data_IF_212838171042
#
_entry.id   IF_212838171042
#
_cell.length_a   1.000
_cell.length_b   1.000
_cell.length_c   1.000
_cell.angle_alpha   90.00
_cell.angle_beta   90.00
_cell.angle_gamma   90.00
#
_symmetry.space_group_name_H-M   'P 1'
#
loop_
_entity.id
_entity.type
_entity.pdbx_description
1 polymer ?
#
# COMPACT_ATOMS: atom_id res chain seq x y z
N UNK A 1 3.21 -42.74 -17.37
CA UNK A 1 3.17 -43.23 -15.78
C UNK A 1 1.40 -43.92 -15.32
N UNK A 2 1.27 -45.23 -15.55
CA UNK A 2 -0.06 -45.50 -15.66
C UNK A 2 -0.44 -45.57 -14.10
N UNK A 3 -1.02 -45.02 -13.38
CA UNK A 3 -1.31 -44.60 -12.00
C UNK A 3 -2.51 -45.99 -11.90
N UNK A 4 -2.34 -46.77 -11.31
CA UNK A 4 -3.37 -47.98 -10.41
C UNK A 4 -4.81 -47.47 -10.06
N UNK A 5 -5.66 -47.79 -11.00
CA UNK A 5 -7.07 -47.41 -10.34
C UNK A 5 -7.17 -48.22 -9.01
N UNK A 6 -6.58 -47.31 -7.84
CA UNK A 6 -7.59 -47.53 -6.76
C UNK A 6 -9.05 -46.60 -7.23
N UNK A 7 -9.55 -47.37 -6.48
CA UNK A 7 -11.45 -46.77 -7.11
C UNK A 7 -11.15 -45.56 -5.71
N UNK A 8 -11.33 -44.32 -6.09
CA UNK A 8 -11.33 -42.98 -5.05
C UNK A 8 -12.99 -43.27 -4.54
N UNK A 9 -12.79 -42.73 -3.43
CA UNK A 9 -14.07 -43.08 -2.28
C UNK A 9 -14.82 -41.87 -2.65
N UNK A 10 -16.63 -41.85 -2.63
CA UNK A 10 -17.00 -41.01 -2.72
C UNK A 10 -17.54 -39.80 -1.39
N UNK A 11 -17.20 -38.64 -1.92
CA UNK A 11 -17.51 -37.45 -0.72
C UNK A 11 -18.09 -36.46 -0.65
N UNK A 12 -18.50 -35.92 0.25
CA UNK A 12 -19.15 -34.83 0.59
C UNK A 12 -18.37 -33.55 0.95
N UNK A 13 -18.77 -32.21 0.18
CA UNK A 13 -17.75 -30.89 0.32
C UNK A 13 -19.07 -30.10 0.24
N UNK A 14 -18.22 -29.27 1.30
CA UNK A 14 -18.85 -28.10 1.89
C UNK A 14 -17.97 -27.08 1.60
N UNK A 15 -18.35 -25.79 1.32
CA UNK A 15 -17.94 -24.48 0.44
C UNK A 15 -18.07 -23.17 1.20
N UNK A 16 -17.23 -22.89 1.95
CA UNK A 16 -18.15 -21.37 2.83
C UNK A 16 -17.18 -20.55 1.64
N UNK A 17 -17.56 -19.42 0.33
CA UNK A 17 -17.14 -18.45 -0.12
C UNK A 17 -16.55 -17.21 0.52
N UNK A 18 -15.67 -16.57 0.17
CA UNK A 18 -15.62 -15.65 0.29
C UNK A 18 -14.23 -15.22 0.18
N UNK A 19 -13.52 -14.22 1.00
CA UNK A 19 -12.14 -13.53 0.56
C UNK A 19 -11.26 -14.58 1.73
N UNK A 20 -11.76 -15.33 2.55
CA UNK A 20 -11.38 -16.30 3.24
C UNK A 20 -11.85 -17.70 2.99
N UNK A 21 -11.71 -18.62 2.07
CA UNK A 21 -12.61 -20.12 1.45
C UNK A 21 -12.87 -20.41 3.00
N UNK A 22 -13.42 -21.86 3.29
CA UNK A 22 -13.82 -22.40 3.70
C UNK A 22 -14.08 -23.72 3.19
N UNK A 23 -13.03 -24.48 3.61
CA UNK A 23 -13.43 -26.19 2.80
C UNK A 23 -13.59 -27.34 3.66
N UNK A 24 -14.44 -27.94 3.69
CA UNK A 24 -14.89 -29.20 4.42
C UNK A 24 -14.86 -29.95 3.64
N UNK A 25 -15.01 -31.91 3.78
CA UNK A 25 -14.63 -32.80 3.49
C UNK A 25 -15.14 -33.96 4.26
N UNK A 26 -16.40 -34.61 4.03
CA UNK A 26 -16.77 -35.87 4.77
C UNK A 26 -17.42 -36.87 3.67
N UNK A 27 -16.84 -38.11 4.88
CA UNK A 27 -17.65 -39.10 3.85
C UNK A 27 -18.83 -39.88 3.59
N UNK A 28 -19.23 -40.48 2.78
CA UNK A 28 -20.35 -41.12 3.12
C UNK A 28 -20.93 -41.62 4.39
N UNK A 29 -20.73 -42.01 5.36
CA UNK A 29 -20.78 -42.28 6.72
C UNK A 29 -21.32 -41.10 7.98
N UNK A 30 -20.56 -39.52 6.99
CA UNK A 30 -20.49 -38.49 8.29
C UNK A 30 -19.35 -38.52 8.95
N UNK A 31 -18.14 -38.99 8.96
CA UNK A 31 -16.78 -38.76 9.21
C UNK A 31 -16.14 -37.80 8.11
N UNK A 32 -15.85 -36.86 9.06
CA UNK A 32 -14.42 -35.84 8.65
C UNK A 32 -13.81 -36.64 8.26
N UNK A 33 -13.26 -36.21 7.19
CA UNK A 33 -11.97 -36.81 6.40
C UNK A 33 -10.78 -35.27 6.14
N UNK A 34 -11.46 -33.96 5.96
CA UNK A 34 -10.33 -32.71 6.27
C UNK A 34 -11.24 -31.32 6.01
N UNK A 35 -10.86 -30.59 6.96
CA UNK A 35 -11.44 -29.33 7.52
C UNK A 35 -10.11 -28.01 7.23
N UNK A 36 -10.34 -27.26 6.26
CA UNK A 36 -9.51 -26.21 6.38
C UNK A 36 -9.95 -24.65 5.89
N UNK A 37 -9.09 -23.79 6.10
CA UNK A 37 -9.54 -22.36 5.39
C UNK A 37 -8.23 -22.14 5.24
N UNK A 38 -8.17 -20.76 3.86
CA UNK A 38 -7.50 -20.44 3.53
C UNK A 38 -7.99 -18.88 2.71
N UNK A 39 -7.32 -17.94 2.53
CA UNK A 39 -7.15 -16.48 2.12
C UNK A 39 -6.94 -16.49 0.82
N UNK A 40 -7.98 -16.02 -0.03
CA UNK A 40 -7.06 -15.65 -1.93
C UNK A 40 -7.72 -17.26 -1.90
N UNK A 41 -8.02 -17.85 -1.61
CA UNK A 41 -7.89 -19.47 -2.02
C UNK A 41 -8.76 -19.54 -3.76
N UNK A 42 -8.15 -19.93 -4.36
CA UNK A 42 -8.47 -20.25 -6.04
C UNK A 42 -9.20 -21.47 -6.31
N UNK A 43 -10.49 -21.10 -7.32
CA UNK A 43 -10.99 -22.02 -7.91
C UNK A 43 -10.12 -23.21 -8.01
N UNK A 44 -8.96 -22.84 -8.84
CA UNK A 44 -7.88 -24.28 -8.94
C UNK A 44 -7.58 -25.09 -7.83
N UNK A 45 -7.19 -24.43 -7.14
CA UNK A 45 -6.71 -25.14 -5.32
C UNK A 45 -7.26 -25.73 -5.15
N UNK A 46 -8.98 -25.02 -4.87
CA UNK A 46 -10.09 -25.96 -4.65
C UNK A 46 -10.20 -27.27 -5.22
N UNK A 47 -10.18 -27.46 -6.54
CA UNK A 47 -10.41 -28.14 -7.14
C UNK A 47 -9.44 -29.53 -7.00
N UNK A 48 -8.30 -28.80 -6.88
CA UNK A 48 -6.87 -29.60 -7.00
C UNK A 48 -6.63 -30.44 -5.52
N UNK A 49 -7.30 -29.78 -4.21
CA UNK A 49 -7.34 -29.96 -3.10
C UNK A 49 -8.62 -31.08 -2.81
N UNK A 50 -9.81 -30.63 -3.33
CA UNK A 50 -10.70 -31.77 -3.23
C UNK A 50 -10.63 -33.16 -4.18
N UNK A 51 -10.08 -32.94 -5.18
CA UNK A 51 -9.19 -34.16 -5.90
C UNK A 51 -8.32 -34.88 -5.38
N UNK A 52 -7.44 -34.69 -4.25
CA UNK A 52 -6.78 -35.54 -3.69
C UNK A 52 -7.43 -35.94 -2.45
N UNK A 53 -8.68 -35.71 -2.18
CA UNK A 53 -9.08 -36.56 -1.03
C UNK A 53 -10.31 -37.24 -1.75
N UNK A 54 -11.09 -37.28 -2.46
CA UNK A 54 -11.71 -38.44 -3.11
C UNK A 54 -12.74 -37.48 -4.37
N UNK A 55 -13.76 -38.94 -4.78
CA UNK A 55 -14.32 -38.02 -5.97
C UNK A 55 -16.02 -37.22 -5.33
N UNK A 56 -15.86 -36.50 -5.41
CA UNK A 56 -17.25 -35.47 -4.58
C UNK A 56 -18.47 -35.69 -5.29
N UNK A 57 -19.41 -36.28 -4.51
CA UNK A 57 -20.73 -36.93 -4.82
C UNK A 57 -21.78 -35.65 -4.96
N UNK A 58 -21.75 -35.09 -3.54
CA UNK A 58 -22.44 -33.39 -3.78
C UNK A 58 -21.54 -32.52 -2.93
N UNK A 59 -21.97 -30.92 -3.40
CA UNK A 59 -21.48 -30.23 -3.16
C UNK A 59 -22.13 -28.98 -2.34
N UNK A 60 -22.11 -28.56 -1.32
CA UNK A 60 -22.71 -27.82 -0.39
C UNK A 60 -22.35 -26.75 -0.07
N UNK A 61 -22.77 -25.39 -0.16
CA UNK A 61 -22.93 -24.00 1.35
C UNK A 61 -23.89 -24.21 1.81
N UNK A 62 -23.59 -22.86 2.69
CA UNK A 62 -24.30 -23.02 3.83
C UNK A 62 -25.43 -21.86 3.52
N UNK A 63 -25.35 -21.05 2.43
CA UNK A 63 -26.19 -19.69 2.03
C UNK A 63 -27.30 -20.25 0.79
N UNK A 64 -28.34 -19.95 0.92
CA UNK A 64 -28.81 -19.70 -0.15
C UNK A 64 -29.21 -18.37 -1.39
N UNK A 65 -29.58 -17.77 -2.13
CA UNK A 65 -28.87 -18.34 -3.27
C UNK A 65 -27.68 -19.30 -3.29
N UNK A 66 -27.17 -20.48 -3.54
CA UNK A 66 -26.07 -20.85 -3.72
C UNK A 66 -24.74 -20.34 -4.35
N UNK A 67 -23.68 -19.73 -3.70
CA UNK A 67 -22.80 -18.86 -4.48
C UNK A 67 -22.12 -19.69 -5.90
N UNK A 68 -22.00 -18.86 -6.45
CA UNK A 68 -20.75 -18.82 -8.26
C UNK A 68 -19.77 -19.78 -8.23
N UNK A 69 -19.40 -20.06 -6.67
CA UNK A 69 -17.59 -20.38 -6.85
C UNK A 69 -18.08 -22.16 -6.35
N UNK A 70 -19.26 -22.33 -5.52
CA UNK A 70 -19.69 -23.52 -5.06
C UNK A 70 -20.35 -24.01 -6.77
N UNK A 71 -21.00 -23.45 -7.48
CA UNK A 71 -22.10 -23.83 -8.66
C UNK A 71 -20.72 -24.45 -9.49
N UNK A 72 -19.52 -23.40 -9.70
CA UNK A 72 -18.92 -23.84 -10.75
C UNK A 72 -17.89 -25.36 -10.59
N UNK A 73 -17.65 -25.24 -9.12
CA UNK A 73 -17.24 -26.39 -8.38
C UNK A 73 -17.89 -27.67 -8.83
N UNK A 74 -19.20 -28.07 -7.91
CA UNK A 74 -20.05 -28.82 -8.53
C UNK A 74 -20.66 -29.46 -9.94
N UNK A 75 -20.46 -28.20 -10.97
CA UNK A 75 -20.49 -28.61 -12.52
C UNK A 75 -18.91 -28.92 -13.13
N UNK A 76 -17.90 -28.90 -12.66
CA UNK A 76 -16.69 -29.26 -12.53
C UNK A 76 -16.51 -30.74 -12.38
N UNK A 77 -17.10 -31.14 -11.45
CA UNK A 77 -16.56 -32.25 -10.92
C UNK A 77 -18.50 -33.39 -11.24
N UNK A 78 -19.08 -33.21 -11.78
CA UNK A 78 -20.61 -33.22 -11.98
C UNK A 78 -21.22 -34.15 -11.33
N UNK A 79 -20.63 -32.85 -10.00
CA UNK A 79 -21.48 -33.95 -8.54
C UNK A 79 -23.00 -32.89 -8.00
N UNK A 80 -23.39 -33.45 -7.79
CA UNK A 80 -24.71 -32.67 -7.35
C UNK A 80 -24.46 -31.64 -6.24
N UNK A 81 -25.18 -30.08 -6.57
CA UNK A 81 -25.22 -29.23 -6.29
C UNK A 81 -26.07 -29.26 -4.56
N UNK A 82 -25.77 -28.85 -3.96
CA UNK A 82 -27.09 -29.23 -2.66
C UNK A 82 -27.74 -27.74 -2.64
N UNK A 83 -28.84 -27.00 -2.76
CA UNK A 83 -29.50 -25.87 -2.94
C UNK A 83 -29.85 -25.73 -1.67
N UNK A 84 -29.69 -24.71 -0.63
CA UNK A 84 -30.83 -24.62 0.37
C UNK A 84 -32.03 -23.93 0.18
N UNK A 85 -33.09 -24.18 1.23
CA UNK A 85 -34.54 -23.53 0.37
C UNK A 85 -34.53 -22.23 1.56
N UNK A 86 -33.61 -22.05 2.95
CA UNK A 86 -33.11 -21.00 2.81
C UNK A 86 -31.93 -21.32 3.71
N UNK A 87 -31.24 -20.01 4.21
CA UNK A 87 -29.35 -19.52 4.26
C UNK A 87 -29.64 -20.34 6.19
N UNK A 88 -28.66 -21.36 6.19
CA UNK A 88 -28.02 -21.21 7.96
C UNK A 88 -27.85 -20.58 8.70
N UNK A 89 -28.98 -20.39 9.80
CA UNK A 89 -28.37 -19.10 10.83
C UNK A 89 -27.06 -19.38 11.94
N UNK A 90 -26.68 -19.00 12.47
CA UNK A 90 -25.29 -19.02 12.82
C UNK A 90 -25.92 -20.37 14.02
N UNK A 91 -26.81 -20.30 14.98
CA UNK A 91 -26.78 -21.72 16.00
C UNK A 91 -27.22 -22.48 15.18
N UNK A 92 -28.14 -22.34 14.32
CA UNK A 92 -28.15 -23.60 13.32
C UNK A 92 -26.25 -24.32 12.88
N UNK A 93 -25.32 -23.63 12.51
CA UNK A 93 -24.25 -24.12 11.76
C UNK A 93 -23.64 -24.52 13.18
N UNK A 94 -23.64 -24.31 14.48
CA UNK A 94 -22.92 -24.57 15.81
C UNK A 94 -23.47 -25.98 15.81
N UNK A 95 -25.07 -26.40 16.20
CA UNK A 95 -25.72 -27.38 16.59
C UNK A 95 -25.37 -28.07 15.49
N UNK A 96 -24.64 -28.38 14.46
CA UNK A 96 -25.13 -29.00 13.13
C UNK A 96 -23.24 -29.44 13.87
N UNK A 97 -22.62 -28.41 13.86
CA UNK A 97 -20.99 -29.05 14.05
C UNK A 97 -20.48 -29.58 15.76
N UNK A 98 -21.99 -29.74 16.37
CA UNK A 98 -21.21 -29.99 17.77
C UNK A 98 -21.16 -31.62 17.90
N UNK A 99 -21.33 -31.95 16.90
CA UNK A 99 -20.94 -34.03 16.96
C UNK A 99 -19.98 -34.13 16.98
N UNK A 100 -19.80 -35.92 17.35
CA UNK A 100 -18.19 -36.36 17.82
C UNK A 100 -17.80 -36.29 16.46
N UNK A 101 -16.14 -35.80 16.47
CA UNK A 101 -15.39 -35.77 15.52
C UNK A 101 -15.33 -34.62 14.90
N UNK A 102 -16.12 -33.86 14.97
CA UNK A 102 -16.20 -32.61 14.34
C UNK A 102 -15.40 -31.66 14.90
N UNK A 103 -14.19 -30.69 14.22
CA UNK A 103 -12.96 -30.03 14.61
C UNK A 103 -13.05 -29.10 13.67
N UNK A 104 -13.23 -27.74 13.84
CA UNK A 104 -12.88 -26.94 13.00
C UNK A 104 -12.51 -25.46 14.34
N UNK A 105 -10.82 -24.66 13.14
CA UNK A 105 -10.44 -23.89 14.38
C UNK A 105 -11.21 -22.43 13.67
N UNK A 106 -11.89 -21.89 13.20
CA UNK A 106 -12.57 -20.72 12.73
C UNK A 106 -13.96 -20.83 12.04
N UNK A 107 -14.30 -19.63 11.78
CA UNK A 107 -16.11 -19.87 11.67
C UNK A 107 -16.02 -20.05 10.19
N UNK A 108 -15.17 -19.75 9.46
CA UNK A 108 -15.32 -20.45 8.44
C UNK A 108 -14.96 -21.89 8.05
N UNK A 109 -14.01 -22.02 8.60
CA UNK A 109 -14.22 -24.18 8.26
C UNK A 109 -15.77 -24.28 9.21
N UNK A 110 -16.20 -23.57 10.17
CA UNK A 110 -17.51 -24.17 11.04
C UNK A 110 -18.61 -23.99 9.42
N UNK A 111 -18.55 -23.11 9.06
CA UNK A 111 -19.23 -22.65 8.25
C UNK A 111 -19.67 -23.68 6.83
N UNK A 112 -18.29 -24.07 6.30
CA UNK A 112 -18.06 -25.06 5.14
C UNK A 112 -18.32 -26.58 6.01
N UNK A 113 -18.40 -26.75 7.45
CA UNK A 113 -18.46 -27.61 7.22
C UNK A 113 -20.53 -28.40 8.06
N UNK A 114 -20.58 -27.43 8.53
CA UNK A 114 -22.10 -27.33 8.67
C UNK A 114 -23.22 -27.53 7.05
N UNK A 115 -22.53 -26.79 6.24
CA UNK A 115 -22.65 -27.06 4.86
C UNK A 115 -22.84 -28.87 4.43
N UNK A 116 -21.73 -29.47 4.81
CA UNK A 116 -21.52 -31.11 4.38
C UNK A 116 -22.74 -31.70 5.40
N UNK A 117 -22.56 -31.55 6.54
CA UNK A 117 -23.24 -32.40 7.76
C UNK A 117 -25.09 -32.26 7.41
N UNK A 118 -24.89 -30.88 7.09
CA UNK A 118 -26.79 -30.38 6.61
C UNK A 118 -26.92 -31.48 5.35
N UNK A 119 -26.20 -30.85 4.30
CA UNK A 119 -26.43 -32.37 3.24
C UNK A 119 -26.55 -33.55 3.67
N UNK A 120 -25.73 -34.17 4.32
CA UNK A 120 -25.41 -35.30 4.80
C UNK A 120 -26.53 -35.79 5.67
N UNK A 121 -27.66 -34.92 6.33
CA UNK A 121 -28.48 -34.93 7.29
C UNK A 121 -29.93 -35.22 5.98
N UNK A 122 -29.69 -34.56 4.56
CA UNK A 122 -30.92 -34.65 3.91
C UNK A 122 -31.31 -36.19 3.21
N UNK A 123 -29.78 -36.63 2.85
CA UNK A 123 -29.99 -38.03 2.65
C UNK A 123 -29.58 -39.22 3.05
N UNK A 124 -29.29 -38.90 4.43
CA UNK A 124 -29.50 -39.78 5.61
C UNK A 124 -30.22 -40.91 5.03
N UNK A 125 -31.62 -40.97 5.10
CA UNK A 125 -32.54 -41.61 5.14
C UNK A 125 -32.75 -42.07 3.89
N UNK A 126 -32.34 -41.52 2.78
CA UNK A 126 -32.31 -42.46 1.35
C UNK A 126 -31.15 -43.29 1.52
N UNK A 127 -30.04 -43.16 2.54
CA UNK A 127 -28.77 -43.74 2.31
C UNK A 127 -28.78 -44.91 2.93
N UNK A 128 -29.61 -44.70 4.64
CA UNK A 128 -29.84 -45.96 4.81
C UNK A 128 -30.98 -47.00 4.33
N UNK A 129 -32.08 -46.47 3.12
CA UNK A 129 -32.88 -47.26 2.70
C UNK A 129 -31.99 -48.12 1.53
N UNK A 130 -31.21 -47.95 1.39
CA UNK A 130 -30.03 -48.18 0.24
C UNK A 130 -29.33 -49.38 0.98
N UNK A 131 -28.52 -48.55 2.10
CA UNK A 131 -27.66 -49.61 2.80
C UNK A 131 -28.95 -51.18 3.05
N UNK A 132 -30.40 -50.91 3.39
CA UNK A 132 -30.97 -52.27 4.02
C UNK A 132 -31.27 -52.59 2.71
N UNK A 133 -31.62 -51.95 1.38
CA UNK A 133 -31.83 -52.97 0.23
C UNK A 133 -30.99 -53.42 -0.68
N UNK A 134 -29.37 -53.00 -0.78
CA UNK A 134 -28.52 -53.40 -1.58
C UNK A 134 -28.47 -55.23 -1.10
N UNK A 135 -27.92 -55.69 -1.64
CA UNK A 135 -27.81 -57.40 -2.07
C UNK A 135 -26.20 -57.59 -1.44
N UNK A 136 -25.88 -58.27 -0.87
CA UNK A 136 -24.27 -59.12 -0.08
C UNK A 136 -23.89 -59.01 -1.65
N UNK A 137 -22.43 -58.43 -1.74
CA UNK A 137 -21.84 -58.59 -3.40
C UNK A 137 -21.78 -57.37 -3.53
N UNK A 138 -23.17 -55.91 -3.61
CA UNK A 138 -22.89 -54.90 -4.58
C UNK A 138 -22.53 -54.36 -3.83
N UNK A 139 -21.74 -53.15 -4.39
CA UNK A 139 -20.81 -52.32 -3.77
C UNK A 139 -22.00 -51.33 -2.83
N UNK A 140 -21.97 -51.03 -2.10
CA UNK A 140 -23.05 -49.87 -1.43
C UNK A 140 -22.74 -48.46 -1.58
N UNK A 141 -21.42 -47.74 -1.51
CA UNK A 141 -21.19 -46.69 -1.78
C UNK A 141 -21.38 -46.32 -2.91
N UNK A 142 -21.69 -47.35 -4.61
CA UNK A 142 -21.67 -47.27 -5.78
C UNK A 142 -23.28 -46.86 -6.08
N UNK A 143 -23.89 -47.35 -5.21
CA UNK A 143 -25.13 -48.04 -5.26
C UNK A 143 -25.86 -46.16 -4.75
N UNK A 144 -25.17 -45.68 -3.43
CA UNK A 144 -25.34 -44.08 -3.33
C UNK A 144 -24.87 -43.36 -3.85
N UNK A 145 -23.91 -43.69 -4.62
CA UNK A 145 -23.27 -42.69 -5.70
C UNK A 145 -24.59 -42.64 -6.89
N UNK A 146 -25.26 -43.49 -7.38
CA UNK A 146 -26.17 -43.52 -8.66
C UNK A 146 -27.82 -42.95 -8.01
N UNK A 147 -27.82 -43.34 -7.21
CA UNK A 147 -28.91 -42.54 -5.96
C UNK A 147 -28.77 -40.73 -6.24
N UNK A 148 -27.78 -40.91 -5.64
CA UNK A 148 -27.92 -39.49 -5.74
C UNK A 148 -27.55 -38.57 -6.73
N UNK A 149 -27.28 -39.52 -8.06
CA UNK A 149 -27.47 -38.78 -9.20
C UNK A 149 -28.85 -38.97 -9.78
N UNK A 150 -29.64 -39.51 -9.33
CA UNK A 150 -31.41 -39.49 -9.54
C UNK A 150 -31.84 -40.42 -10.29
N UNK A 151 -31.17 -42.13 -10.05
CA UNK A 151 -31.17 -43.55 -10.37
C UNK A 151 -32.19 -44.31 -9.22
N UNK A 152 -32.89 -44.75 -10.12
CA UNK A 152 -34.01 -45.22 -8.29
C UNK A 152 -32.90 -46.94 -7.52
N UNK A 153 -33.43 -46.63 -6.63
CA UNK A 153 -32.67 -47.62 -5.98
C UNK A 153 -32.57 -49.07 -6.68
N UNK A 154 -33.58 -49.84 -6.57
CA UNK A 154 -33.65 -50.84 -7.60
C UNK A 154 -32.82 -50.87 -9.21
N UNK A 155 -32.86 -49.89 -10.20
CA UNK A 155 -32.25 -49.72 -10.94
C UNK A 155 -30.78 -49.46 -10.87
N UNK A 156 -30.42 -48.79 -9.68
CA UNK A 156 -28.96 -48.76 -9.27
C UNK A 156 -28.17 -50.45 -9.31
N UNK A 157 -28.92 -50.76 -8.47
CA UNK A 157 -28.74 -51.93 -8.08
C UNK A 157 -28.87 -53.17 -9.25
N UNK A 158 -29.34 -52.97 -9.98
CA UNK A 158 -29.79 -54.33 -11.66
C UNK A 158 -28.61 -53.41 -12.47
N UNK A 159 -28.23 -52.56 -12.46
CA UNK A 159 -26.63 -51.73 -13.40
C UNK A 159 -25.83 -52.79 -12.89
N UNK A 160 -25.39 -52.26 -11.32
CA UNK A 160 -24.71 -52.63 -10.82
C UNK A 160 -24.19 -54.34 -11.36
N UNK A 161 -25.34 -55.44 -10.59
CA UNK A 161 -25.24 -56.68 -10.94
C UNK A 161 -25.25 -57.09 -11.97
N UNK A 162 -26.15 -56.16 -13.21
CA UNK A 162 -25.77 -56.52 -14.55
C UNK A 162 -24.26 -56.34 -15.18
N UNK A 163 -23.48 -55.19 -14.68
CA UNK A 163 -21.96 -55.28 -15.20
C UNK A 163 -21.30 -56.12 -14.61
N UNK A 164 -21.60 -56.69 -13.48
CA UNK A 164 -20.85 -58.10 -12.92
C UNK A 164 -21.55 -59.34 -13.91
N UNK A 165 -21.98 -59.15 -14.57
CA UNK A 165 -22.51 -60.46 -15.23
C UNK A 165 -22.17 -60.64 -16.83
N UNK A 166 -21.65 -59.12 -17.26
CA UNK A 166 -20.79 -59.15 -18.32
C UNK A 166 -19.57 -59.68 -18.54
N UNK A 167 -18.86 -59.92 -17.37
CA UNK A 167 -18.00 -60.02 -17.42
C UNK A 167 -17.50 -61.64 -17.06
N UNK A 168 -18.06 -62.56 -17.08
CA UNK A 168 -18.49 -64.28 -16.75
C UNK A 168 -19.31 -65.25 -17.97
N UNK A 169 -19.25 -64.91 -18.89
CA UNK A 169 -19.86 -65.21 -20.13
C UNK A 169 -19.55 -64.83 -21.64
N UNK A 170 -18.25 -64.97 -21.62
CA UNK A 170 -17.83 -66.29 -22.43
C UNK A 170 -17.32 -67.77 -22.20
N UNK A 171 -17.76 -68.93 -22.70
CA UNK A 171 -17.47 -70.10 -23.05
C UNK A 171 -18.53 -71.09 -23.03
N UNK A 172 -18.51 -71.77 -23.59
CA UNK A 172 -19.85 -73.01 -23.62
C UNK A 172 -20.67 -73.18 -23.47
N UNK A 173 -21.70 -73.45 -24.49
CA UNK A 173 -22.47 -74.63 -24.76
C UNK A 173 -22.77 -74.81 -26.35
N UNK A 174 -22.37 -75.87 -26.87
CA UNK A 174 -22.29 -76.88 -27.69
C UNK A 174 -23.40 -77.59 -27.37
N UNK A 175 -24.52 -77.81 -27.82
CA UNK A 175 -25.50 -79.44 -27.98
C UNK A 175 -26.53 -79.13 -29.22
N UNK A 176 -25.84 -79.96 -29.94
CA UNK A 176 -26.66 -81.26 -30.52
C UNK A 176 -28.00 -80.99 -30.47
N UNK A 177 -29.18 -81.22 -31.70
CA UNK A 177 -28.92 -82.24 -32.75
C UNK A 177 -30.53 -81.66 -33.82
N UNK A 178 -30.52 -82.01 -34.93
CA UNK A 178 -31.57 -82.38 -35.59
C UNK A 178 -32.52 -81.75 -36.11
N UNK A 179 -33.35 -81.00 -37.58
CA UNK A 179 -33.50 -81.47 -39.19
C UNK A 179 -33.33 -81.10 -40.10
N UNK A 180 -32.76 -82.00 -40.85
CA UNK A 180 -32.79 -80.88 -41.90
C UNK A 180 -34.38 -80.81 -42.58
N UNK A 181 -34.86 -80.03 -42.84
CA UNK A 181 -35.36 -79.98 -43.91
C UNK A 181 -36.35 -77.98 -43.67
N UNK A 182 -35.36 -76.98 -44.55
CA UNK A 182 -35.33 -75.93 -44.91
C UNK A 182 -34.91 -75.04 -44.94
N UNK A 183 -33.15 -75.07 -45.50
CA UNK A 183 -31.90 -75.04 -45.43
C UNK A 183 -31.78 -73.71 -46.26
N UNK A 184 -32.48 -73.49 -47.67
CA UNK A 184 -32.52 -72.66 -48.48
C UNK A 184 -33.13 -71.34 -47.76
N UNK A 185 -34.77 -71.14 -47.06
CA UNK A 185 -35.42 -70.16 -47.08
C UNK A 185 -34.94 -70.04 -45.39
N UNK A 186 -34.17 -70.36 -44.65
CA UNK A 186 -33.62 -70.12 -43.24
C UNK A 186 -32.40 -69.45 -43.75
N UNK A 187 -31.66 -69.70 -44.49
CA UNK A 187 -30.29 -68.90 -45.16
C UNK A 187 -30.93 -67.71 -45.46
N UNK A 188 -31.56 -67.53 -46.54
CA UNK A 188 -32.32 -66.43 -46.99
C UNK A 188 -32.60 -65.05 -46.06
N UNK A 189 -33.25 -65.85 -45.14
CA UNK A 189 -33.76 -65.05 -43.73
C UNK A 189 -32.54 -64.80 -43.20
N UNK A 190 -31.64 -65.27 -42.75
CA UNK A 190 -30.69 -65.01 -42.22
C UNK A 190 -30.22 -63.70 -42.80
N UNK A 191 -29.63 -63.94 -43.85
CA UNK A 191 -28.91 -63.14 -44.71
C UNK A 191 -29.50 -61.76 -45.13
N UNK A 192 -30.94 -62.36 -45.07
CA UNK A 192 -31.39 -60.35 -45.08
C UNK A 192 -31.57 -60.09 -43.39
N UNK A 193 -32.13 -60.54 -42.75
CA UNK A 193 -31.70 -59.98 -41.16
C UNK A 193 -30.29 -59.72 -40.86
N UNK A 194 -28.99 -60.21 -41.38
CA UNK A 194 -27.81 -59.62 -41.36
C UNK A 194 -27.44 -58.46 -41.78
N UNK A 195 -28.00 -58.31 -43.33
CA UNK A 195 -27.79 -56.88 -44.58
C UNK A 195 -28.59 -55.45 -43.51
N UNK A 196 -30.17 -56.29 -42.65
CA UNK A 196 -30.74 -55.14 -42.00
C UNK A 196 -29.47 -54.53 -40.93
N UNK A 197 -28.97 -55.75 -40.16
CA UNK A 197 -28.15 -54.87 -39.23
C UNK A 197 -26.43 -54.76 -39.57
N UNK A 198 -26.41 -55.17 -40.53
CA UNK A 198 -24.77 -54.43 -41.47
C UNK A 198 -25.54 -52.66 -41.56
N UNK A 199 -26.94 -52.28 -42.17
CA UNK A 199 -27.15 -50.91 -42.61
C UNK A 199 -27.78 -49.89 -41.91
N UNK A 200 -28.16 -50.91 -40.85
CA UNK A 200 -28.41 -49.94 -39.49
C UNK A 200 -27.04 -49.39 -38.34
N UNK A 201 -25.71 -50.41 -38.56
CA UNK A 201 -24.64 -50.11 -37.87
C UNK A 201 -24.27 -49.01 -38.72
N UNK A 202 -24.08 -49.14 -40.78
CA UNK A 202 -24.06 -48.20 -41.01
C UNK A 202 -24.60 -46.83 -41.20
N UNK A 203 -25.71 -46.80 -40.77
CA UNK A 203 -25.98 -45.65 -40.46
C UNK A 203 -26.05 -45.00 -39.26
N UNK A 204 -25.86 -46.07 -38.31
CA UNK A 204 -25.12 -45.48 -37.20
C UNK A 204 -24.05 -45.02 -36.60
N UNK A 205 -22.92 -45.57 -37.95
CA UNK A 205 -21.69 -44.81 -38.25
C UNK A 205 -21.85 -43.35 -38.58
N UNK A 206 -22.32 -43.40 -39.53
CA UNK A 206 -22.27 -41.80 -40.28
C UNK A 206 -23.37 -40.74 -39.36
N UNK A 207 -24.02 -41.15 -38.60
CA UNK A 207 -24.56 -40.34 -37.33
C UNK A 207 -23.75 -39.97 -36.48
N UNK A 208 -22.89 -40.92 -36.09
CA UNK A 208 -21.66 -40.59 -35.36
C UNK A 208 -20.83 -40.04 -36.02
N UNK A 209 -20.06 -40.05 -36.94
CA UNK A 209 -19.25 -39.33 -37.81
C UNK A 209 -20.10 -37.99 -38.06
N UNK A 210 -20.83 -37.52 -38.11
CA UNK A 210 -21.76 -36.36 -38.25
C UNK A 210 -21.85 -35.76 -36.81
N UNK A 211 -21.68 -36.62 -35.95
CA UNK A 211 -22.06 -35.50 -34.47
C UNK A 211 -20.26 -35.62 -34.17
N UNK A 212 -19.25 -36.25 -34.74
CA UNK A 212 -17.74 -36.13 -34.38
C UNK A 212 -17.60 -35.06 -35.20
N UNK A 213 -17.47 -34.90 -35.87
CA UNK A 213 -17.82 -33.20 -37.04
C UNK A 213 -18.04 -32.28 -36.35
N UNK A 214 -19.44 -31.91 -35.84
CA UNK A 214 -20.04 -31.16 -35.34
C UNK A 214 -19.54 -30.86 -33.80
N UNK A 215 -19.00 -31.65 -33.15
CA UNK A 215 -18.53 -31.89 -31.87
C UNK A 215 -17.05 -31.00 -31.77
N UNK A 216 -16.09 -31.45 -32.96
CA UNK A 216 -14.95 -30.62 -33.27
C UNK A 216 -14.90 -29.28 -33.79
N UNK A 217 -16.44 -29.22 -34.28
CA UNK A 217 -16.08 -27.52 -34.98
C UNK A 217 -16.82 -26.93 -33.89
N UNK A 218 -17.27 -27.24 -33.02
CA UNK A 218 -18.36 -26.51 -31.81
C UNK A 218 -16.57 -26.47 -30.69
N UNK A 219 -16.04 -27.52 -30.74
CA UNK A 219 -14.43 -27.11 -29.57
C UNK A 219 -13.60 -26.11 -29.93
N UNK A 220 -13.20 -26.30 -31.19
CA UNK A 220 -13.12 -24.93 -32.04
C UNK A 220 -13.51 -23.72 -32.20
N UNK A 221 -14.46 -23.54 -32.00
CA UNK A 221 -15.27 -22.23 -31.77
C UNK A 221 -14.76 -22.08 -30.34
N UNK A 222 -15.52 -23.09 -29.17
CA UNK A 222 -14.56 -22.34 -27.78
C UNK A 222 -13.16 -22.00 -27.80
N UNK A 223 -12.69 -23.06 -28.66
CA UNK A 223 -11.10 -22.69 -28.42
C UNK A 223 -10.83 -21.23 -28.81
N UNK A 224 -11.48 -20.87 -29.60
CA UNK A 224 -11.31 -19.45 -30.87
C UNK A 224 -11.50 -18.43 -29.63
N UNK A 225 -13.02 -18.64 -28.77
CA UNK A 225 -13.65 -17.85 -27.43
C UNK A 225 -12.35 -17.91 -26.37
N UNK A 226 -12.31 -18.81 -25.98
CA UNK A 226 -10.98 -19.06 -25.06
C UNK A 226 -9.99 -18.23 -25.27
N UNK A 227 -9.31 -18.09 -26.54
CA UNK A 227 -7.82 -17.34 -27.11
C UNK A 227 -8.12 -15.79 -27.33
N UNK A 228 -9.50 -15.33 -27.51
CA UNK A 228 -10.33 -14.19 -27.38
C UNK A 228 -10.24 -13.04 -26.21
N UNK A 229 -10.96 -14.13 -25.06
CA UNK A 229 -11.13 -14.15 -23.92
C UNK A 229 -9.45 -13.73 -22.89
N UNK A 230 -9.04 -14.25 -23.47
CA UNK A 230 -7.45 -14.42 -22.90
C UNK A 230 -6.91 -13.09 -23.17
N UNK A 231 -6.52 -12.79 -24.48
CA UNK A 231 -6.28 -12.18 -24.67
C UNK A 231 -7.09 -10.48 -24.51
N UNK A 232 -8.08 -10.33 -24.29
CA UNK A 232 -8.39 -9.30 -23.42
C UNK A 232 -8.39 -9.37 -22.24
N UNK A 233 -8.31 -10.24 -21.19
CA UNK A 233 -7.91 -10.10 -20.29
C UNK A 233 -6.20 -9.82 -20.01
N UNK A 234 -5.39 -9.92 -20.47
CA UNK A 234 -4.18 -9.57 -20.59
C UNK A 234 -4.02 -8.01 -20.68
N UNK A 235 -4.50 -7.86 -22.14
CA UNK A 235 -4.96 -6.28 -22.24
C UNK A 235 -5.49 -5.51 -21.05
N UNK A 236 -6.61 -6.54 -19.75
CA UNK A 236 -6.93 -5.58 -18.51
C UNK A 236 -5.87 -5.53 -18.02
N UNK A 237 -5.36 -6.77 -18.28
CA UNK A 237 -4.26 -6.26 -16.94
C UNK A 237 -3.13 -6.01 -17.11
N UNK A 238 -2.84 -5.52 -18.45
CA UNK A 238 -1.62 -4.70 -18.87
C UNK A 238 -2.34 -2.94 -18.45
N UNK A 239 -3.55 -2.77 -18.87
CA UNK A 239 -3.91 -1.57 -18.75
C UNK A 239 -3.78 -1.53 -16.75
N UNK A 240 -4.40 -1.93 -16.50
CA UNK A 240 -4.61 -2.20 -14.91
C UNK A 240 -3.49 -2.23 -14.32
N UNK A 241 -1.89 -2.52 -14.57
CA UNK A 241 -0.69 -1.94 -14.19
C UNK A 241 -0.38 -0.99 -14.75
N UNK A 242 -0.84 -0.27 -15.77
CA UNK A 242 -0.06 0.96 -15.81
C UNK A 242 -0.87 2.20 -14.94
N UNK A 243 -2.03 1.72 -15.08
CA UNK A 243 -2.71 2.65 -13.83
C UNK A 243 -2.85 2.73 -12.53
N UNK A 244 -2.30 1.62 -12.24
CA UNK A 244 -1.45 1.29 -11.02
C UNK A 244 0.06 2.29 -10.63
N UNK A 245 1.04 1.88 -12.01
CA UNK A 245 2.32 2.88 -11.97
C UNK A 245 2.00 4.08 -12.46
N UNK A 246 1.20 4.41 -12.69
CA UNK A 246 0.61 5.79 -12.98
C UNK A 246 0.09 6.58 -11.71
N UNK A 247 -0.82 5.97 -11.05
CA UNK A 247 -1.02 6.25 -9.52
C UNK A 247 -0.43 6.50 -8.36
N UNK A 248 0.56 6.06 -8.77
CA UNK A 248 2.08 5.73 -7.32
C UNK A 248 2.69 6.84 -7.69
N UNK A 249 3.48 7.45 -9.19
CA UNK A 249 3.68 8.05 -9.85
C UNK A 249 3.19 9.60 -9.35
N UNK A 250 2.15 9.72 -9.60
CA UNK A 250 1.11 10.98 -9.15
C UNK A 250 0.96 10.79 -7.74
N UNK A 251 1.30 10.20 -6.78
CA UNK A 251 1.04 10.02 -5.44
C UNK A 251 2.66 10.50 -4.95
N UNK A 252 3.67 10.20 -5.45
CA UNK A 252 4.83 10.82 -4.95
C UNK A 252 5.47 11.94 -5.51
N UNK A 253 4.71 12.53 -6.76
CA UNK A 253 4.88 13.71 -7.16
C UNK A 253 4.23 14.85 -6.19
N UNK A 254 2.63 14.37 -5.94
CA UNK A 254 1.70 14.90 -5.08
C UNK A 254 2.10 15.21 -3.62
N UNK A 255 3.56 14.05 -3.13
CA UNK A 255 3.85 14.78 -1.67
C UNK A 255 5.39 15.25 -1.62
N UNK A 256 5.88 15.37 -3.43
CA UNK A 256 6.59 16.06 -2.87
C UNK A 256 6.70 17.81 -3.25
N UNK A 257 5.34 18.15 -3.88
CA UNK A 257 5.03 19.36 -4.25
C UNK A 257 4.19 19.91 -2.51
N UNK A 258 3.61 19.17 -2.12
CA UNK A 258 3.59 19.52 -0.73
C UNK A 258 4.01 20.05 0.38
N UNK A 259 5.38 18.94 0.05
CA UNK A 259 6.70 19.05 0.68
C UNK A 259 7.32 20.62 0.51
N UNK A 260 7.07 20.60 -1.19
CA UNK A 260 7.47 21.90 -1.32
C UNK A 260 6.95 23.08 -1.47
N UNK A 261 5.50 23.11 -0.85
CA UNK A 261 4.66 24.17 -0.87
C UNK A 261 4.71 24.32 0.81
N UNK A 262 5.16 23.15 1.59
CA UNK A 262 5.26 23.58 2.76
C UNK A 262 7.18 24.53 2.98
N UNK A 263 8.06 24.26 2.14
CA UNK A 263 9.36 24.75 2.36
C UNK A 263 9.26 26.20 1.86
N UNK A 264 8.38 26.55 0.81
CA UNK A 264 8.19 27.93 0.30
C UNK A 264 7.14 28.67 1.71
N UNK A 265 6.27 27.78 1.66
CA UNK A 265 5.80 29.37 3.30
C UNK A 265 6.49 28.97 4.27
N UNK A 266 7.71 28.28 4.75
CA UNK A 266 8.25 28.26 5.61
C UNK A 266 9.33 29.59 5.27
N UNK A 267 10.07 29.45 3.95
CA UNK A 267 10.93 30.73 3.59
C UNK A 267 10.19 31.85 3.56
N UNK A 268 9.15 31.93 3.20
CA UNK A 268 7.60 33.30 2.90
C UNK A 268 7.67 33.99 3.91
N UNK A 269 7.59 33.08 5.37
CA UNK A 269 7.26 33.21 6.42
C UNK A 269 8.80 34.17 7.37
N UNK A 270 9.74 33.05 6.94
CA UNK A 270 11.30 33.79 7.72
C UNK A 270 11.24 35.27 6.66
N UNK A 271 11.07 35.31 5.44
CA UNK A 271 11.42 36.49 4.54
C UNK A 271 10.78 37.62 5.50
N UNK A 272 8.99 37.67 5.92
CA UNK A 272 8.69 38.30 6.28
C UNK A 272 8.80 38.94 7.71
N UNK A 273 9.61 37.69 8.61
CA UNK A 273 9.74 38.39 9.68
C UNK A 273 11.50 39.21 9.83
N UNK A 274 12.44 38.64 8.63
CA UNK A 274 13.61 39.07 8.49
C UNK A 274 13.34 40.70 8.02
N UNK A 275 12.08 41.06 7.43
CA UNK A 275 11.62 42.28 6.37
C UNK A 275 11.08 43.06 7.46
N UNK A 276 10.50 42.57 8.36
CA UNK A 276 10.37 43.42 9.60
C UNK A 276 11.57 43.67 10.61
N UNK A 277 12.41 43.05 10.89
CA UNK A 277 13.66 43.04 11.78
C UNK A 277 13.92 44.40 10.73
N UNK A 278 14.39 44.33 9.80
CA UNK A 278 15.46 45.25 9.03
C UNK A 278 14.57 46.70 8.85
N UNK A 279 12.70 46.41 9.26
CA UNK A 279 12.25 47.91 8.95
C UNK A 279 12.22 48.69 9.94
N UNK A 280 12.40 47.93 11.42
CA UNK A 280 12.78 48.67 12.82
C UNK A 280 14.39 49.08 13.24
N UNK A 281 15.47 48.45 12.53
CA UNK A 281 16.40 48.87 12.29
C UNK A 281 16.84 50.15 11.56
N UNK A 282 16.13 50.42 10.32
CA UNK A 282 15.97 51.29 8.76
C UNK A 282 15.19 52.56 10.22
N UNK A 283 14.30 52.72 10.74
CA UNK A 283 14.07 53.32 11.47
C UNK A 283 14.54 54.57 12.24
N UNK A 284 15.57 53.63 12.86
CA UNK A 284 16.31 54.81 13.99
C UNK A 284 17.80 55.01 12.92
N UNK A 285 18.01 55.12 11.94
CA UNK A 285 19.09 55.64 11.17
C UNK A 285 18.74 56.83 10.17
N UNK A 286 18.19 57.73 10.13
CA UNK A 286 17.60 59.22 9.41
C UNK A 286 17.07 60.07 10.15
N UNK A 287 17.76 60.90 11.08
CA UNK A 287 17.79 62.27 11.30
C UNK A 287 18.43 62.96 9.95
N UNK A 288 17.57 63.56 9.58
CA UNK A 288 17.63 64.37 8.16
C UNK A 288 19.11 65.27 8.60
N UNK A 289 20.81 65.07 8.14
CA UNK A 289 21.70 66.11 8.29
C UNK A 289 22.17 66.03 9.58
N UNK A 290 22.26 64.90 10.61
CA UNK A 290 22.88 64.41 11.32
C UNK A 290 23.99 62.95 10.65
N UNK A 291 25.26 63.22 11.61
CA UNK A 291 25.77 62.10 11.19
C UNK A 291 25.65 61.58 12.74
N UNK A 292 25.38 59.91 12.80
CA UNK A 292 25.35 59.24 13.98
C UNK A 292 27.08 58.91 13.78
N UNK A 293 27.10 58.90 15.77
CA UNK A 293 28.46 58.99 16.63
C UNK A 293 28.19 57.62 17.94
N UNK A 294 28.80 57.15 17.85
CA UNK A 294 29.19 56.26 19.31
C UNK A 294 29.26 56.95 20.49
N UNK A 295 28.25 56.43 21.31
CA UNK A 295 28.38 56.52 22.55
C UNK A 295 29.30 55.82 23.51
N UNK A 296 30.32 56.42 24.25
CA UNK A 296 30.91 55.41 25.22
C UNK A 296 30.11 56.06 26.51
N UNK A 297 30.12 55.69 27.79
CA UNK A 297 29.55 55.97 28.87
C UNK A 297 31.04 56.60 29.98
N UNK A 298 31.75 56.04 29.63
CA UNK A 298 32.85 56.12 30.36
C UNK A 298 34.39 56.24 29.59
N UNK A 299 35.31 56.98 29.94
CA UNK A 299 36.19 57.09 29.38
C UNK A 299 37.42 55.92 29.82
N UNK A 300 37.16 54.55 29.80
CA UNK A 300 37.68 53.84 30.40
C UNK A 300 37.75 52.36 29.67
N UNK A 301 38.97 51.31 29.40
CA UNK A 301 39.42 50.62 28.46
C UNK A 301 38.42 49.62 28.58
N UNK A 302 37.41 48.79 29.38
CA UNK A 302 36.57 48.30 29.44
C UNK A 302 35.19 48.86 28.76
N UNK A 303 34.89 50.33 28.94
CA UNK A 303 33.88 50.49 28.50
C UNK A 303 34.14 50.70 26.83
N UNK A 304 35.40 50.63 26.55
CA UNK A 304 35.76 50.95 25.05
C UNK A 304 35.90 49.99 23.94
N UNK A 305 35.73 48.85 24.83
CA UNK A 305 35.90 47.38 24.64
C UNK A 305 34.78 46.74 24.59
N UNK A 306 33.53 47.00 25.37
CA UNK A 306 31.93 46.64 25.22
C UNK A 306 31.48 47.47 24.01
N UNK A 307 32.21 48.44 23.96
CA UNK A 307 31.56 49.03 22.60
C UNK A 307 31.78 48.54 21.21
N UNK A 308 33.35 48.17 21.35
CA UNK A 308 34.11 47.42 20.22
C UNK A 308 33.34 45.87 20.04
N UNK A 309 32.88 45.14 21.19
CA UNK A 309 32.49 44.01 21.04
C UNK A 309 30.86 44.18 20.06
N UNK A 310 30.33 45.16 20.91
CA UNK A 310 28.82 44.81 20.24
C UNK A 310 28.66 45.26 19.11
N UNK A 311 29.25 46.56 18.56
CA UNK A 311 29.28 47.64 17.30
C UNK A 311 30.01 47.87 16.46
N UNK A 312 31.53 47.03 16.70
CA UNK A 312 32.74 47.47 16.28
C UNK A 312 33.34 48.82 16.62
N UNK A 313 34.31 49.37 16.43
CA UNK A 313 35.37 50.15 15.97
C UNK A 313 35.99 50.07 15.08
N UNK A 314 35.54 51.08 13.87
CA UNK A 314 36.04 51.09 12.58
C UNK A 314 36.64 52.57 12.22
N UNK A 315 37.59 52.45 11.69
CA UNK A 315 37.96 53.27 10.92
C UNK A 315 36.59 54.79 10.06
N UNK A 316 37.36 55.72 10.58
CA UNK A 316 35.58 56.59 10.28
C UNK A 316 34.93 57.02 11.56
N UNK A 317 34.74 56.20 11.92
CA UNK A 317 33.90 56.23 13.37
C UNK A 317 34.44 57.60 14.22
N UNK A 318 32.97 57.88 14.81
CA UNK A 318 33.08 58.86 15.88
C UNK A 318 32.33 58.71 16.94
N UNK A 319 33.37 59.09 18.57
CA UNK A 319 33.09 58.88 19.69
C UNK A 319 32.26 60.14 20.57
N UNK A 320 31.50 59.66 20.96
CA UNK A 320 31.19 60.52 22.43
C UNK A 320 31.27 59.57 23.62
N UNK A 321 32.07 60.71 24.25
CA UNK A 321 32.57 60.30 25.77
C UNK A 321 31.71 61.10 26.41
N UNK A 322 30.65 60.38 27.39
CA UNK A 322 29.79 61.21 28.41
C UNK A 322 30.88 61.89 29.42
N UNK A 323 31.77 60.49 29.94
CA UNK A 323 32.68 61.52 30.77
C UNK A 323 34.07 60.72 30.52
N UNK A 324 34.51 62.13 30.05
CA UNK A 324 35.92 61.99 29.26
C UNK A 324 37.16 62.01 30.64
N UNK A 325 36.89 61.91 31.70
CA UNK A 325 37.55 62.00 33.13
C UNK A 325 38.69 61.01 33.43
N UNK A 326 37.89 59.77 33.02
CA UNK A 326 38.43 58.28 33.81
C UNK A 326 39.59 57.58 33.29
N UNK A 327 39.93 57.95 31.55
CA UNK A 327 41.07 57.51 31.14
C UNK A 327 42.13 58.81 30.33
N UNK A 328 43.09 57.95 30.30
CA UNK A 328 44.32 58.64 29.98
C UNK A 328 45.39 58.33 28.72
N UNK A 329 46.39 57.97 28.36
CA UNK A 329 47.31 58.09 27.07
C UNK A 329 46.77 57.16 26.51
N UNK A 330 46.81 55.71 27.35
CA UNK A 330 46.88 54.35 27.09
C UNK A 330 45.08 54.06 26.53
N UNK A 331 44.12 54.56 27.03
CA UNK A 331 42.62 54.62 26.29
C UNK A 331 42.82 55.53 25.10
N UNK A 332 43.21 56.74 24.87
CA UNK A 332 43.91 57.68 24.08
C UNK A 332 44.58 56.56 23.09
N UNK A 333 45.54 56.19 22.71
CA UNK A 333 46.06 55.32 22.22
C UNK A 333 45.11 53.98 21.88
N UNK A 334 44.12 53.66 22.12
CA UNK A 334 43.27 52.18 22.13
C UNK A 334 42.54 52.61 21.09
N UNK A 335 41.49 53.82 21.21
CA UNK A 335 40.79 54.56 20.50
C UNK A 335 41.66 55.18 18.85
N UNK A 336 42.73 55.63 19.26
CA UNK A 336 43.77 55.49 17.83
C UNK A 336 44.11 54.60 17.37
N UNK A 337 44.30 53.10 17.88
CA UNK A 337 44.74 52.32 16.99
C UNK A 337 43.59 51.40 16.62
N UNK A 338 41.83 51.82 16.98
CA UNK A 338 40.90 51.42 16.12
C UNK A 338 40.35 51.80 14.66
N UNK A 339 40.89 53.33 14.93
CA UNK A 339 41.03 54.40 13.87
C UNK A 339 39.86 55.23 13.66
N UNK A 340 39.66 55.92 15.21
CA UNK A 340 38.63 57.03 15.42
C UNK A 340 38.84 58.56 14.63
N UNK A 341 38.24 58.72 13.88
CA UNK A 341 38.37 59.76 13.35
C UNK A 341 38.36 61.41 14.07
N UNK A 342 37.61 61.63 15.08
CA UNK A 342 37.42 62.07 16.18
C UNK A 342 36.83 62.13 17.81
N UNK A 343 37.07 62.61 18.04
CA UNK A 343 36.43 62.62 19.72
C UNK A 343 35.35 63.98 20.33
N UNK A 344 34.28 63.54 21.25
CA UNK A 344 33.37 64.66 22.02
C UNK A 344 33.24 64.16 23.04
N UNK A 345 33.57 64.90 23.54
CA UNK A 345 33.36 64.93 25.13
C UNK A 345 32.33 65.86 25.87
N UNK A 346 32.18 65.28 26.91
CA UNK A 346 30.66 66.02 28.03
C UNK A 346 31.52 66.73 29.30
N UNK A 347 31.80 66.04 29.61
CA UNK A 347 32.99 66.12 30.98
C UNK A 347 34.46 66.32 30.38
N UNK A 348 35.24 67.18 31.39
CA UNK A 348 37.09 67.50 31.13
C UNK A 348 37.78 65.77 30.62
N UNK A 349 38.60 65.96 29.44
CA UNK A 349 39.21 65.27 29.41
C UNK A 349 40.92 65.34 30.23
N UNK A 350 41.50 64.50 30.06
CA UNK A 350 42.49 64.38 31.09
C UNK A 350 43.75 65.07 29.87
N UNK A 351 44.67 66.06 30.42
CA UNK A 351 45.53 66.85 29.64
C UNK A 351 46.67 65.48 29.10
N UNK A 352 46.84 64.54 29.60
CA UNK A 352 47.20 63.69 28.97
C UNK A 352 46.64 62.67 27.95
N UNK A 353 45.73 62.29 27.66
CA UNK A 353 44.26 62.03 26.70
C UNK A 353 44.69 62.87 25.44
N UNK A 354 44.36 64.44 26.00
CA UNK A 354 44.42 65.26 24.88
C UNK A 354 45.38 65.51 24.11
N UNK A 355 46.91 65.23 24.79
CA UNK A 355 47.64 65.22 23.74
C UNK A 355 48.28 64.14 22.86
N UNK A 356 47.55 62.90 23.37
CA UNK A 356 47.78 61.58 22.63
C UNK A 356 47.18 62.04 21.41
N UNK A 357 45.65 62.63 21.64
CA UNK A 357 44.86 62.52 20.71
C UNK A 357 45.67 63.17 19.65
N UNK A 358 46.53 64.57 20.01
CA UNK A 358 46.71 65.54 19.08
C UNK A 358 48.02 65.05 18.66
N UNK A 359 48.62 64.15 18.62
CA UNK A 359 50.16 62.94 18.71
C UNK A 359 49.49 62.04 17.77
N UNK A 360 48.47 61.66 17.81
CA UNK A 360 47.73 60.42 16.65
C UNK A 360 46.63 60.96 15.87
N UNK A 361 46.55 62.40 15.69
CA UNK A 361 45.97 63.43 14.48
C UNK A 361 44.18 63.49 15.29
N UNK A 362 43.70 63.20 16.12
CA UNK A 362 42.66 62.62 16.40
C UNK A 362 42.33 63.94 16.87
N UNK A 363 41.37 64.95 16.17
CA UNK A 363 41.03 66.39 17.02
C UNK A 363 39.65 66.05 18.13
N UNK A 364 39.75 66.68 19.21
CA UNK A 364 38.72 66.24 20.26
C UNK A 364 37.94 67.58 20.81
N UNK A 365 36.84 67.77 20.93
CA UNK A 365 35.90 68.97 21.16
C UNK A 365 35.10 68.49 22.24
N UNK A 366 34.74 69.73 23.04
CA UNK A 366 33.61 69.84 23.80
C UNK A 366 31.96 69.80 23.21
N UNK A 367 31.29 69.21 24.01
CA UNK A 367 29.74 69.59 23.67
C UNK A 367 29.59 70.54 23.35
N UNK A 368 29.90 71.84 24.15
CA UNK A 368 29.80 72.94 23.52
C UNK A 368 30.07 73.97 22.49
N UNK A 369 31.62 73.03 21.22
CA UNK A 369 31.43 73.13 20.43
C UNK A 369 30.97 72.80 19.31
N UNK A 370 30.65 71.41 19.89
CA UNK A 370 29.68 70.93 18.74
C UNK A 370 28.68 70.35 19.62
N UNK A 371 27.49 70.59 19.74
CA UNK A 371 25.88 70.16 20.35
C UNK A 371 25.39 68.77 19.80
N UNK A 372 24.79 67.90 20.41
CA UNK A 372 24.37 66.95 20.20
C UNK A 372 23.03 66.89 19.38
N UNK A 373 22.84 67.21 18.42
CA UNK A 373 21.13 67.33 18.10
C UNK A 373 19.99 66.66 18.70
N UNK A 374 20.07 65.33 19.45
CA UNK A 374 19.20 64.42 19.61
C UNK A 374 19.32 63.87 21.44
N UNK A 375 19.68 64.34 22.32
CA UNK A 375 19.97 63.85 23.73
C UNK A 375 18.64 62.52 22.96
N UNK A 376 18.43 61.66 22.69
CA UNK A 376 17.69 60.52 23.10
C UNK A 376 17.95 60.38 24.57
N UNK A 377 16.72 59.91 24.96
CA UNK A 377 16.69 59.33 26.29
C UNK A 377 17.50 58.88 26.96
N UNK A 378 18.35 59.31 28.06
CA UNK A 378 18.91 57.94 28.70
C UNK A 378 18.94 56.74 28.63
N UNK A 379 20.28 56.14 27.77
CA UNK A 379 21.26 54.99 27.80
C UNK A 379 20.97 54.38 26.13
N UNK A 380 21.39 55.25 24.99
CA UNK A 380 21.47 55.15 23.53
C UNK A 380 23.16 54.72 23.65
N UNK A 381 23.32 53.49 22.87
CA UNK A 381 24.64 53.48 22.20
C UNK A 381 25.11 54.47 21.27
N UNK A 382 24.35 54.90 20.90
CA UNK A 382 24.20 56.29 19.80
C UNK A 382 23.88 57.27 19.82
N UNK A 383 24.46 58.56 19.21
CA UNK A 383 23.49 59.83 19.24
C UNK A 383 24.02 60.60 18.01
N UNK A 384 23.62 61.25 17.44
CA UNK A 384 23.45 62.51 16.61
C UNK A 384 24.36 63.80 16.67
N UNK A 385 24.83 63.76 15.85
CA UNK A 385 25.87 65.27 15.57
C UNK A 385 25.66 65.61 14.06
N UNK A 386 25.05 66.95 14.08
CA UNK A 386 25.06 67.89 12.72
C UNK A 386 26.45 67.57 11.94
N UNK A 387 26.32 67.00 9.96
CA UNK A 387 27.72 66.50 9.91
C UNK A 387 28.32 68.04 9.39
N UNK A 388 27.47 68.74 9.01
CA UNK A 388 27.94 69.91 8.40
C UNK A 388 28.92 71.11 9.60
N UNK A 389 28.45 71.31 10.67
CA UNK A 389 29.71 71.47 11.54
C UNK A 389 30.13 70.72 12.31
N UNK A 390 30.51 69.35 12.18
CA UNK A 390 31.53 68.83 12.38
C UNK A 390 32.89 68.45 11.70
N UNK A 391 32.15 68.36 10.33
CA UNK A 391 33.37 68.31 9.46
C UNK A 391 33.94 69.88 8.88
N UNK A 392 32.97 70.65 9.44
CA UNK A 392 33.68 72.24 9.12
C UNK A 392 35.03 72.03 10.41
N UNK A 393 34.33 72.00 11.83
CA UNK A 393 35.56 71.97 12.96
C UNK A 393 36.23 70.94 12.90
N UNK A 394 36.12 69.80 12.38
CA UNK A 394 37.84 68.69 11.83
C UNK A 394 38.68 69.60 11.18
N UNK A 395 37.83 70.13 9.70
CA UNK A 395 38.97 70.41 9.09
C UNK A 395 39.80 71.88 9.53
N UNK A 396 39.15 72.60 10.27
CA UNK A 396 39.73 73.82 11.19
C UNK A 396 40.86 73.38 12.21
N UNK A 397 40.49 72.46 12.77
CA UNK A 397 41.69 71.70 13.67
C UNK A 397 42.11 71.26 12.87
N UNK A 398 42.55 70.60 11.86
CA UNK A 398 43.72 70.26 11.33
C UNK A 398 44.19 71.18 10.18
N UNK A 399 43.92 72.70 10.13
CA UNK A 399 44.07 73.66 9.65
C UNK A 399 45.14 73.94 10.51
N UNK A 400 44.55 74.39 11.57
CA UNK A 400 45.54 74.80 12.70
C UNK A 400 46.51 74.12 13.47
N UNK A 401 46.53 72.69 13.20
CA UNK A 401 47.89 71.71 13.68
C UNK A 401 48.79 72.00 12.28
N UNK A 402 48.58 71.86 10.85
CA UNK A 402 49.24 72.14 9.93
C UNK A 402 49.92 73.44 9.75
N UNK A 403 49.33 74.64 10.57
CA UNK A 403 49.87 75.52 10.87
C UNK A 403 50.84 75.69 12.15
N UNK A 404 50.59 74.72 13.28
CA UNK A 404 51.29 74.73 14.14
C UNK A 404 52.66 73.88 13.95
N UNK A 405 52.44 72.64 13.08
CA UNK A 405 53.06 72.00 12.40
C UNK A 405 54.35 72.73 11.86
N UNK A 406 53.93 73.62 10.83
CA UNK A 406 55.00 74.15 10.09
C UNK A 406 55.41 75.43 10.94
N UNK A 407 55.16 76.21 11.86
CA UNK A 407 55.59 76.99 12.68
C UNK A 407 56.94 76.43 13.36
N UNK A 408 56.71 74.93 13.91
CA UNK A 408 57.65 74.15 14.83
C UNK A 408 58.98 73.75 13.53
N UNK A 409 58.86 73.64 12.21
CA UNK A 409 59.76 73.23 11.50
C UNK A 409 60.34 74.24 10.52
N UNK A 410 60.27 75.43 11.03
CA UNK A 410 60.62 77.00 10.59
C UNK A 410 61.41 77.51 11.89
N UNK A 411 61.55 76.96 13.08
CA UNK A 411 62.36 77.64 13.98
C UNK A 411 63.50 76.08 14.35
#
# INVERSE_FOLDING_TARGET
MAYPHTRRKHIIVGIDPGTTVGLAIIDLSGKPIEVFSAKNYSISDAIAWIESHGTPLIVASDVTPTPAMVKKISSMFAALGHELDESLSTEEKIALTKGEGYGYKNAHERDALAACVYALKRYKKKFTQVQKKTPPGVDVEEVKALVVKGVSISAAIDRLISAQGEDKKSVTEEKRREEKKSSEEKESKIILRLRGLLKGKDERILLLEERTTALKASLNEKEREVRSFKRKLDSMRSERTREIRRSEEIRKRDAEIERLVEEVRAIENENAELRKVIAGLKGKREVKGGKRIKVIQSFSHDAILDMDRKYGLNKGDIVFLVDGSGGGASTAELLAKKGVTAVIYSKDLSHFAADKFLEFGIPSFSTDEIPLLLKEEEEGDFAFVDRHLLNERIEECKKRERRRKKVILLR
#
